data_IF_896229253872
#
_entry.id   IF_896229253872
#
_cell.length_a   1.000
_cell.length_b   1.000
_cell.length_c   1.000
_cell.angle_alpha   90.00
_cell.angle_beta   90.00
_cell.angle_gamma   90.00
#
_symmetry.space_group_name_H-M   'P 1'
#
loop_
_entity.id
_entity.type
_entity.pdbx_description
1 polymer ?
#
# COMPACT_ATOMS: atom_id res chain seq x y z
N UNK A 1 -2.89 16.21 3.00
CA UNK A 1 -4.18 15.35 3.90
C UNK A 1 -3.45 15.50 5.33
N UNK A 2 -4.05 16.02 6.69
CA UNK A 2 -3.26 15.66 7.62
C UNK A 2 -2.77 14.60 8.59
N UNK A 3 -3.11 12.97 8.04
CA UNK A 3 -2.75 12.41 8.45
C UNK A 3 -3.36 10.44 7.21
N UNK A 4 -3.14 9.50 7.56
CA UNK A 4 -3.45 8.79 6.50
C UNK A 4 -3.62 7.53 7.65
N UNK A 5 -4.36 6.19 7.20
CA UNK A 5 -4.72 5.05 7.31
C UNK A 5 -4.36 3.95 6.47
N UNK A 6 -3.91 3.02 6.41
CA UNK A 6 -3.38 2.11 5.56
C UNK A 6 -4.41 0.49 6.32
N UNK A 7 -5.34 -0.01 6.30
CA UNK A 7 -5.58 -0.88 6.61
C UNK A 7 -4.84 -2.43 5.33
N UNK A 8 -3.82 -3.10 6.63
CA UNK A 8 -2.91 -4.31 6.36
C UNK A 8 -2.22 -5.04 7.25
N UNK A 9 -2.01 -5.82 7.60
CA UNK A 9 -0.89 -6.30 7.91
C UNK A 9 -0.07 -7.01 7.11
N UNK A 10 0.49 -6.65 6.27
CA UNK A 10 1.83 -6.48 5.07
C UNK A 10 1.88 -8.00 5.07
N UNK A 11 2.30 -9.15 5.27
CA UNK A 11 3.33 -10.34 4.78
C UNK A 11 2.70 -11.11 6.12
N UNK A 12 1.71 -10.59 7.15
CA UNK A 12 0.86 -11.83 8.06
C UNK A 12 0.44 -12.77 6.98
N UNK A 13 0.34 -13.92 7.80
CA UNK A 13 -1.02 -15.00 7.17
C UNK A 13 -2.78 -13.82 7.39
N UNK A 14 -3.54 -14.60 6.07
CA UNK A 14 -4.61 -14.41 5.86
C UNK A 14 -5.52 -13.61 6.72
N UNK A 15 -5.45 -14.25 7.89
CA UNK A 15 -6.19 -14.21 9.04
C UNK A 15 -6.28 -12.75 9.77
N UNK A 16 -4.75 -12.53 9.89
CA UNK A 16 -4.43 -11.18 10.04
C UNK A 16 -5.13 -9.60 9.71
N UNK A 17 -5.14 -8.60 10.24
CA UNK A 17 -5.26 -7.49 9.76
C UNK A 17 -4.99 -6.70 10.76
N UNK A 18 -4.44 -5.23 10.45
CA UNK A 18 -3.99 -4.26 11.30
C UNK A 18 -4.15 -2.93 10.52
N UNK A 19 -4.17 -2.34 11.56
CA UNK A 19 -3.76 -0.49 11.00
C UNK A 19 -2.42 0.02 10.94
N UNK A 20 -2.37 0.76 10.01
CA UNK A 20 -0.58 1.40 10.20
C UNK A 20 -1.30 2.88 9.12
N UNK A 21 -0.60 3.52 10.87
CA UNK A 21 -0.68 5.64 10.87
C UNK A 21 0.15 5.93 10.08
N UNK A 22 -0.10 7.32 9.57
CA UNK A 22 0.73 7.96 9.04
C UNK A 22 0.64 9.10 9.33
N UNK A 23 1.04 9.99 9.56
CA UNK A 23 1.25 11.43 10.02
C UNK A 23 1.15 12.01 8.36
N UNK A 24 0.69 13.57 8.19
CA UNK A 24 0.90 14.41 7.30
C UNK A 24 1.64 14.31 6.30
N UNK A 25 2.95 14.00 6.30
CA UNK A 25 3.97 14.09 5.44
C UNK A 25 3.42 12.66 4.76
N UNK A 26 2.88 11.35 5.69
CA UNK A 26 2.78 10.02 4.69
C UNK A 26 3.56 8.90 5.61
N UNK A 27 4.30 9.43 6.26
CA UNK A 27 5.68 8.66 7.11
C UNK A 27 4.76 7.80 7.88
N UNK A 28 5.33 6.90 8.24
CA UNK A 28 5.02 5.96 9.62
C UNK A 28 4.86 7.17 11.28
N UNK A 29 4.33 7.10 11.96
CA UNK A 29 4.46 7.68 13.29
C UNK A 29 5.85 7.40 14.01
N UNK A 30 6.54 8.16 14.56
CA UNK A 30 7.43 7.97 15.67
C UNK A 30 6.75 7.06 16.82
N UNK A 31 7.48 6.58 17.63
CA UNK A 31 7.11 5.97 19.05
C UNK A 31 6.42 6.80 19.69
N UNK A 32 7.05 8.15 19.61
CA UNK A 32 6.21 9.14 20.47
C UNK A 32 4.38 9.29 20.14
N UNK A 33 4.14 9.50 18.74
CA UNK A 33 3.25 9.89 18.17
C UNK A 33 2.28 8.63 18.70
N UNK A 34 2.99 7.41 17.96
CA UNK A 34 1.55 6.08 18.35
C UNK A 34 1.24 5.78 20.05
N UNK A 35 2.38 6.19 20.81
CA UNK A 35 1.95 6.11 22.26
C UNK A 35 0.62 7.37 22.34
N UNK A 36 0.95 8.30 22.11
CA UNK A 36 -0.34 8.91 22.10
C UNK A 36 -1.63 8.75 21.35
N UNK A 37 -1.14 7.94 20.38
CA UNK A 37 -2.69 7.74 19.57
C UNK A 37 -3.41 6.83 20.53
N UNK A 38 -2.30 5.38 21.28
CA UNK A 38 -3.05 4.41 22.20
C UNK A 38 -3.22 5.21 23.14
N UNK A 39 -2.61 5.98 23.31
CA UNK A 39 -3.24 6.44 25.24
C UNK A 39 -4.70 7.16 25.00
N UNK A 40 -5.17 8.01 24.11
CA UNK A 40 -6.12 9.38 23.96
C UNK A 40 -7.22 7.23 22.97
N UNK A 41 -6.84 6.45 22.63
CA UNK A 41 -7.78 5.52 22.71
C UNK A 41 -8.26 4.62 23.79
N UNK A 42 -7.04 4.28 24.91
CA UNK A 42 -6.92 3.13 25.34
C UNK A 42 -8.20 4.57 26.89
N UNK A 43 -7.72 5.59 27.26
CA UNK A 43 -8.48 6.53 27.82
C UNK A 43 -10.16 6.92 27.27
N UNK A 44 -9.78 6.86 26.23
CA UNK A 44 -11.53 7.18 25.44
C UNK A 44 -11.72 8.96 25.46
N UNK A 45 -10.99 9.13 25.45
CA UNK A 45 -10.10 10.87 25.26
C UNK A 45 -10.32 11.26 24.07
N UNK A 46 -12.24 10.73 23.48
CA UNK A 46 -12.43 11.54 21.84
C UNK A 46 -13.15 12.84 22.25
N UNK A 47 -12.28 13.67 21.54
CA UNK A 47 -13.25 14.94 20.89
C UNK A 47 -14.26 15.19 20.04
N UNK A 48 -15.53 14.76 20.04
CA UNK A 48 -16.16 14.02 19.77
C UNK A 48 -17.22 15.94 18.70
N UNK A 49 -17.35 16.21 17.22
CA UNK A 49 -17.68 17.03 16.58
C UNK A 49 -19.29 17.13 16.80
N UNK A 50 -19.88 18.56 16.82
CA UNK A 50 -21.22 18.97 17.23
C UNK A 50 -22.04 18.50 15.49
N UNK A 51 -23.20 18.19 15.58
CA UNK A 51 -23.91 17.79 14.33
C UNK A 51 -23.42 19.09 13.19
N UNK A 52 -23.32 20.53 13.55
CA UNK A 52 -23.32 21.30 12.49
C UNK A 52 -21.36 21.58 11.93
N UNK A 53 -20.61 20.59 12.81
CA UNK A 53 -19.45 20.40 12.37
C UNK A 53 -18.57 19.06 12.15
N UNK A 54 -20.05 18.23 11.49
CA UNK A 54 -19.76 16.87 10.66
C UNK A 54 -18.46 17.00 9.27
N UNK A 55 -17.83 16.01 9.44
CA UNK A 55 -16.74 16.44 8.01
C UNK A 55 -17.23 15.53 6.92
N UNK A 56 -16.69 15.22 5.85
CA UNK A 56 -17.27 14.67 4.85
C UNK A 56 -16.52 13.94 4.14
N UNK A 57 -17.13 12.39 3.02
CA UNK A 57 -16.68 11.86 3.04
C UNK A 57 -16.27 11.79 1.27
N UNK A 58 -14.96 11.21 0.94
CA UNK A 58 -14.83 11.30 -0.43
C UNK A 58 -14.20 9.86 -0.90
N UNK A 59 -14.81 9.46 -1.96
CA UNK A 59 -13.79 8.33 -2.59
C UNK A 59 -13.04 9.15 -3.36
N UNK A 60 -11.66 8.59 -3.68
CA UNK A 60 -11.21 8.65 -5.23
C UNK A 60 -10.24 7.67 -5.37
N UNK A 61 -10.48 7.06 -6.13
CA UNK A 61 -10.11 5.74 -6.92
C UNK A 61 -9.13 6.26 -8.72
N UNK A 62 -8.17 7.12 -8.10
CA UNK A 62 -7.56 7.97 -9.29
C UNK A 62 -6.30 7.37 -8.99
N UNK A 63 -5.81 7.63 -7.47
CA UNK A 63 -3.93 7.17 -6.44
C UNK A 63 -3.44 6.18 -7.36
N UNK A 64 -4.18 5.27 -8.13
CA UNK A 64 -3.68 4.10 -8.92
C UNK A 64 -2.72 4.78 -10.21
N UNK A 65 -3.68 5.85 -11.02
CA UNK A 65 -2.92 6.07 -11.94
C UNK A 65 -2.11 7.46 -11.48
N UNK A 66 -2.31 8.55 -10.67
CA UNK A 66 -1.54 9.30 -9.97
C UNK A 66 -0.26 8.61 -9.55
N UNK A 67 0.10 7.40 -8.72
CA UNK A 67 1.16 7.08 -8.38
C UNK A 67 2.18 6.30 -9.80
N UNK A 68 1.45 5.64 -10.45
CA UNK A 68 2.63 5.49 -11.66
C UNK A 68 2.60 6.59 -12.24
N UNK A 69 2.30 7.69 -12.67
CA UNK A 69 2.46 8.76 -13.25
C UNK A 69 3.63 9.92 -12.02
N UNK A 70 3.36 9.58 -11.07
CA UNK A 70 4.76 9.31 -10.08
C UNK A 70 6.10 9.03 -10.34
N UNK A 71 5.70 7.89 -10.01
CA UNK A 71 6.94 6.97 -10.81
C UNK A 71 7.85 6.80 -12.30
N UNK A 72 6.82 7.26 -13.10
CA UNK A 72 7.22 7.26 -14.63
C UNK A 72 8.40 8.90 -14.79
N UNK A 73 7.71 9.77 -13.77
CA UNK A 73 8.71 11.14 -13.37
C UNK A 73 9.72 11.11 -12.35
N UNK A 74 10.34 10.21 -11.71
CA UNK A 74 11.52 9.76 -10.95
C UNK A 74 12.00 10.11 -12.30
N UNK A 75 13.55 10.78 -11.94
CA UNK A 75 14.66 10.85 -12.74
C UNK A 75 15.61 9.22 -12.60
N UNK A 76 15.44 8.84 -12.04
CA UNK A 76 16.28 7.48 -12.14
C UNK A 76 15.06 6.06 -13.19
N UNK A 77 14.20 7.05 -13.05
CA UNK A 77 13.09 5.45 -14.42
C UNK A 77 13.38 6.31 -15.85
N UNK A 78 14.46 5.28 -16.23
CA UNK A 78 14.57 5.56 -17.95
C UNK A 78 14.16 4.59 -18.31
N UNK A 79 12.68 5.13 -18.82
CA UNK A 79 11.42 4.49 -19.51
C UNK A 79 12.09 4.05 -21.85
N UNK A 80 13.15 4.82 -21.85
CA UNK A 80 13.38 3.99 -23.06
C UNK A 80 13.99 3.07 -23.02
N UNK A 81 15.59 3.17 -22.15
CA UNK A 81 15.87 1.95 -22.30
C UNK A 81 15.31 0.90 -21.65
N UNK A 82 14.06 1.02 -20.89
CA UNK A 82 13.46 -0.24 -20.31
C UNK A 82 12.97 -0.89 -21.20
N UNK A 83 11.83 0.30 -22.52
CA UNK A 83 11.00 -0.29 -23.23
C UNK A 83 12.16 -1.13 -25.06
N UNK A 84 13.35 -0.34 -24.91
CA UNK A 84 14.09 -0.78 -25.73
C UNK A 84 15.14 -2.20 -25.55
N UNK A 85 14.75 -2.62 -24.31
CA UNK A 85 15.44 -3.67 -23.75
C UNK A 85 14.66 -4.91 -23.97
N UNK A 86 13.27 -4.92 -24.59
CA UNK A 86 12.21 -6.07 -25.03
C UNK A 86 12.47 -6.71 -23.39
N UNK A 87 12.06 -6.53 -22.25
CA UNK A 87 12.51 -7.52 -21.30
C UNK A 87 11.12 -8.42 -21.27
N UNK A 88 11.35 -9.68 -21.08
CA UNK A 88 10.35 -10.78 -20.59
C UNK A 88 10.33 -10.32 -19.44
N UNK A 89 9.25 -10.37 -18.52
CA UNK A 89 8.91 -9.85 -17.20
C UNK A 89 7.99 -10.90 -16.82
N UNK A 90 8.49 -11.75 -15.50
CA UNK A 90 7.34 -12.50 -14.58
C UNK A 90 7.24 -11.87 -13.20
N UNK A 91 5.74 -11.62 -12.97
CA UNK A 91 5.69 -11.02 -11.61
C UNK A 91 4.90 -11.97 -11.05
N UNK A 92 5.23 -12.24 -9.72
CA UNK A 92 4.55 -12.95 -8.42
C UNK A 92 3.51 -11.85 -7.37
N UNK A 93 2.43 -11.09 -7.81
CA UNK A 93 1.90 -10.43 -6.99
C UNK A 93 0.66 -11.15 -5.59
N UNK A 94 0.93 -12.49 -5.52
CA UNK A 94 0.89 -12.94 -4.03
C UNK A 94 -0.62 -13.11 -3.44
N UNK A 95 -1.61 -12.56 -4.83
CA UNK A 95 -2.93 -12.45 -4.62
C UNK A 95 -3.17 -11.17 -4.15
N UNK A 96 -2.18 -10.32 -3.68
CA UNK A 96 -2.18 -8.85 -3.34
C UNK A 96 -2.40 -7.66 -3.74
N UNK A 97 -2.26 -6.33 -3.09
CA UNK A 97 -2.65 -5.34 -3.91
C UNK A 97 -1.67 -5.06 -5.14
N UNK A 98 -0.21 -5.29 -4.97
CA UNK A 98 0.75 -5.35 -6.54
C UNK A 98 -0.07 -5.66 -7.61
N UNK A 99 -0.83 -6.99 -7.22
CA UNK A 99 -1.25 -7.49 -8.73
C UNK A 99 -2.41 -6.33 -9.65
N UNK A 100 -2.75 -5.27 -8.93
CA UNK A 100 -3.97 -4.16 -9.09
C UNK A 100 -2.75 -3.12 -10.23
N UNK A 101 -1.79 -2.69 -9.49
CA UNK A 101 -0.82 -1.84 -10.21
C UNK A 101 0.14 -2.18 -10.96
N UNK A 102 0.99 -3.75 -10.53
CA UNK A 102 2.88 -3.93 -11.50
C UNK A 102 2.15 -3.97 -12.94
N UNK A 103 1.09 -5.06 -13.10
CA UNK A 103 0.75 -4.97 -14.44
C UNK A 103 0.88 -3.60 -15.27
N UNK A 104 0.07 -2.85 -14.76
CA UNK A 104 -0.43 -1.02 -15.24
C UNK A 104 0.71 -0.72 -15.56
N UNK A 105 1.63 -0.82 -14.59
CA UNK A 105 3.13 0.13 -14.54
C UNK A 105 3.86 -0.38 -15.38
N UNK A 106 3.94 -1.75 -15.62
CA UNK A 106 5.07 -2.20 -16.61
C UNK A 106 4.61 -2.36 -17.78
N UNK A 107 3.70 -2.26 -17.99
CA UNK A 107 2.67 -2.11 -19.95
C UNK A 107 3.10 -0.06 -20.00
N UNK A 108 2.81 0.64 -18.92
CA UNK A 108 3.21 1.92 -19.39
C UNK A 108 4.76 1.98 -19.50
N UNK A 109 5.90 1.46 -18.94
CA UNK A 109 7.21 1.45 -19.38
C UNK A 109 7.80 0.80 -20.07
N UNK A 110 6.81 0.00 -21.26
CA UNK A 110 6.77 -0.48 -22.49
C UNK A 110 7.54 -1.43 -22.41
N UNK A 111 7.01 -2.31 -21.62
CA UNK A 111 7.02 -4.02 -21.23
C UNK A 111 6.29 -4.51 -22.33
N UNK A 112 6.11 -5.39 -23.01
CA UNK A 112 5.52 -6.25 -24.21
C UNK A 112 5.33 -7.53 -23.45
N UNK A 113 5.87 -7.97 -22.68
CA UNK A 113 6.05 -9.47 -22.53
C UNK A 113 6.32 -9.91 -21.01
N UNK A 114 4.46 -9.57 -20.71
CA UNK A 114 4.59 -9.93 -18.95
C UNK A 114 3.67 -10.94 -18.80
N UNK A 115 4.20 -12.00 -17.91
CA UNK A 115 3.82 -12.82 -17.37
C UNK A 115 3.43 -13.06 -16.14
N UNK A 116 1.77 -12.75 -15.34
CA UNK A 116 1.25 -12.24 -14.41
C UNK A 116 1.11 -13.41 -13.72
N UNK A 117 1.31 -14.08 -12.41
CA UNK A 117 1.50 -14.94 -10.88
C UNK A 117 0.90 -14.34 -9.80
N UNK A 118 -0.38 -15.15 -9.75
CA UNK A 118 -1.24 -14.70 -8.50
C UNK A 118 -1.89 -13.29 -8.67
N UNK A 119 -1.77 -12.63 -9.79
CA UNK A 119 -1.76 -10.84 -9.74
C UNK A 119 -3.52 -10.80 -9.57
N UNK A 120 -4.44 -12.06 -10.01
CA UNK A 120 -6.13 -12.04 -9.31
C UNK A 120 -6.04 -11.43 -8.12
N UNK A 121 -6.57 -10.69 -7.29
CA UNK A 121 -6.99 -9.83 -6.13
C UNK A 121 -8.37 -11.01 -5.48
N UNK A 122 -7.37 -12.21 -4.84
CA UNK A 122 -8.40 -12.97 -4.17
C UNK A 122 -7.98 -13.01 -2.29
N UNK A 123 -9.23 -13.48 -1.39
CA UNK A 123 -8.71 -13.55 -0.43
C UNK A 123 -8.01 -14.58 0.35
N UNK A 124 -7.74 -15.24 -0.48
CA UNK A 124 -6.98 -17.05 -0.43
C UNK A 124 -5.41 -16.30 -0.90
N UNK A 125 -4.46 -16.65 -0.41
CA UNK A 125 -2.87 -16.59 -0.69
C UNK A 125 -2.80 -17.94 -0.74
N UNK A 126 -2.27 -18.37 -1.71
CA UNK A 126 -1.89 -19.49 -2.11
C UNK A 126 -0.38 -19.07 -2.31
N UNK A 127 0.63 -20.21 -1.60
CA UNK A 127 1.81 -20.05 -1.64
C UNK A 127 2.37 -18.89 -1.10
N UNK A 128 2.11 -18.74 0.25
CA UNK A 128 3.81 -18.00 1.01
C UNK A 128 3.80 -19.64 1.73
N UNK A 129 5.30 -19.71 1.49
CA UNK A 129 6.40 -20.03 2.07
C UNK A 129 6.34 -19.39 3.89
N UNK A 130 5.58 -20.41 4.73
CA UNK A 130 5.59 -19.86 6.15
C UNK A 130 7.48 -19.52 6.51
N UNK A 131 8.42 -18.43 6.20
CA UNK A 131 8.91 -18.07 7.04
C UNK A 131 8.73 -17.31 8.32
N UNK A 132 8.16 -18.46 9.41
CA UNK A 132 8.35 -18.52 11.06
C UNK A 132 9.45 -18.29 11.34
N UNK A 133 9.68 -16.52 11.14
CA UNK A 133 10.97 -15.84 12.45
C UNK A 133 10.18 -14.98 12.85
N UNK A 134 10.20 -15.15 13.88
CA UNK A 134 9.65 -14.20 15.44
C UNK A 134 10.69 -12.57 15.94
N UNK A 135 9.23 -11.43 15.11
CA UNK A 135 9.35 -10.34 14.97
C UNK A 135 8.33 -10.24 16.03
N UNK A 136 8.37 -10.37 17.20
CA UNK A 136 7.60 -9.78 18.74
C UNK A 136 7.94 -8.22 18.90
N UNK A 137 7.65 -7.48 18.76
CA UNK A 137 7.40 -6.15 19.29
C UNK A 137 7.57 -5.05 18.60
N UNK A 138 6.55 -4.27 18.60
CA UNK A 138 6.37 -3.14 18.40
C UNK A 138 4.99 -2.75 19.29
#
# INVERSE_FOLDING_TARGET
ADGGIIITASHNPGNWNALKLLHDKGEFLSDKEGKEVVHIAEKGQFVYATVDKLGSLKQDNTYNAKHIEKILNLSLVDQKSIQSADFMVVIDCVNSVGGVILPKLLKTLGVKKIIELYCHHRHHFVSILEFSHSLHKF
#
